data_IF_961386468586
#
_entry.id   IF_961386468586
#
_cell.length_a   1.000
_cell.length_b   1.000
_cell.length_c   1.000
_cell.angle_alpha   90.00
_cell.angle_beta   90.00
_cell.angle_gamma   90.00
#
_symmetry.space_group_name_H-M   'P 1'
#
loop_
_entity.id
_entity.type
_entity.pdbx_description
1 polymer ?
#
# COMPACT_ATOMS: atom_id res chain seq x y z
N UNK A 1 -7.68 -12.59 -7.10
CA UNK A 1 -5.93 -12.49 -7.76
C UNK A 1 -6.02 -12.08 -9.18
N UNK A 2 -4.73 -11.32 -8.81
CA UNK A 2 -4.78 -10.58 -9.98
C UNK A 2 -2.88 -10.87 -10.30
N UNK A 3 -2.53 -10.91 -12.10
CA UNK A 3 -1.46 -10.14 -12.86
C UNK A 3 -1.55 -9.27 -13.33
N UNK A 4 -0.40 -8.81 -12.40
CA UNK A 4 -0.62 -6.92 -12.69
C UNK A 4 1.32 -6.93 -13.27
N UNK A 5 1.68 -5.36 -13.50
CA UNK A 5 3.01 -4.72 -14.44
C UNK A 5 4.14 -5.20 -13.18
N UNK A 6 4.13 -4.84 -12.01
CA UNK A 6 5.19 -5.27 -11.02
C UNK A 6 4.57 -6.92 -10.36
N UNK A 7 4.13 -7.51 -10.48
CA UNK A 7 4.51 -9.31 -9.86
C UNK A 7 2.81 -9.95 -10.58
N UNK A 8 2.92 -11.00 -9.76
CA UNK A 8 1.46 -11.94 -9.89
C UNK A 8 1.27 -12.13 -7.79
N UNK A 9 -0.12 -12.42 -7.96
CA UNK A 9 -0.55 -12.25 -6.57
C UNK A 9 -1.22 -13.96 -6.69
N UNK A 10 -0.98 -14.61 -5.40
CA UNK A 10 -1.86 -15.83 -5.42
C UNK A 10 -2.04 -15.84 -4.39
N UNK A 11 -3.31 -16.91 -3.75
CA UNK A 11 -3.56 -17.68 -2.19
C UNK A 11 -3.04 -18.14 -2.08
N UNK A 12 -2.61 -18.69 -0.84
CA UNK A 12 -2.23 -19.99 -0.53
C UNK A 12 -3.53 -21.31 -0.19
N UNK A 13 -3.03 -21.97 0.21
CA UNK A 13 -3.89 -23.36 0.89
C UNK A 13 -4.03 -23.03 2.64
N UNK A 14 -3.16 -21.51 2.83
CA UNK A 14 -3.46 -21.28 4.41
C UNK A 14 -4.01 -19.66 4.59
N UNK A 15 -4.87 -19.29 3.47
CA UNK A 15 -5.88 -17.99 3.12
C UNK A 15 -4.81 -16.91 3.87
N UNK A 16 -3.44 -17.24 3.30
CA UNK A 16 -2.84 -15.87 3.07
C UNK A 16 -2.07 -15.65 1.25
N UNK A 17 -1.63 -14.89 0.97
CA UNK A 17 -1.36 -14.24 -0.17
C UNK A 17 0.28 -14.40 -0.18
N UNK A 18 0.68 -14.79 -1.68
CA UNK A 18 1.82 -14.01 -1.83
C UNK A 18 2.16 -13.97 -2.87
N UNK A 19 3.07 -12.72 -2.68
CA UNK A 19 3.26 -11.57 -3.71
C UNK A 19 4.45 -12.05 -4.57
N UNK A 20 4.56 -12.12 -5.53
CA UNK A 20 6.18 -12.74 -6.50
C UNK A 20 6.45 -11.60 -7.18
N UNK A 21 7.38 -10.72 -7.19
CA UNK A 21 7.52 -9.60 -7.88
C UNK A 21 9.01 -9.51 -8.80
N UNK A 22 8.87 -8.86 -9.75
CA UNK A 22 9.66 -8.64 -11.26
C UNK A 22 11.12 -8.07 -10.95
N UNK A 23 11.07 -6.83 -9.84
CA UNK A 23 12.37 -6.30 -9.83
C UNK A 23 12.59 -6.21 -8.17
N UNK A 24 13.91 -6.46 -8.00
CA UNK A 24 14.51 -6.88 -6.56
C UNK A 24 14.31 -5.29 -5.77
N UNK A 25 14.29 -4.13 -6.74
CA UNK A 25 13.83 -2.79 -5.88
C UNK A 25 12.69 -2.62 -5.05
N UNK A 26 11.68 -3.05 -6.46
CA UNK A 26 10.05 -2.93 -5.42
C UNK A 26 10.05 -3.69 -4.55
N UNK A 27 10.76 -5.34 -4.98
CA UNK A 27 10.61 -6.12 -3.67
C UNK A 27 11.35 -5.72 -2.03
N UNK A 28 12.49 -4.79 -2.19
CA UNK A 28 13.25 -4.56 -1.03
C UNK A 28 12.76 -3.52 -0.49
N UNK A 29 11.59 -2.62 -0.94
CA UNK A 29 10.68 -1.56 -0.71
C UNK A 29 9.29 -1.92 0.29
N UNK A 30 8.82 -3.05 -0.35
CA UNK A 30 7.70 -3.86 -0.13
C UNK A 30 7.85 -4.47 1.17
N UNK A 31 8.94 -4.88 1.21
CA UNK A 31 9.42 -5.47 2.14
C UNK A 31 9.58 -5.10 3.17
N UNK A 32 10.83 -4.02 3.23
CA UNK A 32 10.35 -2.91 4.45
C UNK A 32 9.36 -2.14 4.84
N UNK A 33 8.75 -1.83 4.15
CA UNK A 33 7.24 -1.30 4.41
C UNK A 33 6.76 -2.25 5.38
N UNK A 34 6.45 -3.66 5.26
CA UNK A 34 5.77 -4.52 5.86
C UNK A 34 6.26 -4.79 7.21
N UNK A 35 8.04 -4.71 7.27
CA UNK A 35 9.08 -4.62 8.02
C UNK A 35 8.65 -3.53 9.55
N UNK A 36 8.61 -2.67 9.08
CA UNK A 36 8.15 -1.13 9.51
C UNK A 36 6.66 -1.26 10.40
N UNK A 37 6.02 -1.64 9.41
CA UNK A 37 4.72 -1.90 10.34
C UNK A 37 4.21 -3.14 11.53
N UNK A 38 5.10 -3.94 10.82
CA UNK A 38 5.31 -4.96 12.15
C UNK A 38 6.08 -4.73 13.21
N UNK A 39 7.17 -4.03 13.01
CA UNK A 39 7.74 -3.34 14.43
C UNK A 39 7.10 -2.40 15.00
N UNK A 40 6.16 -1.65 14.35
CA UNK A 40 5.67 -0.45 14.94
C UNK A 40 4.26 -1.27 15.61
N UNK A 41 3.96 -2.02 15.52
CA UNK A 41 2.92 -3.38 15.82
C UNK A 41 1.43 -2.60 15.15
N UNK A 42 1.92 -2.62 13.96
CA UNK A 42 0.32 -1.74 13.41
C UNK A 42 -0.36 -2.29 12.80
N UNK A 43 -1.44 -3.03 12.60
CA UNK A 43 -2.14 -3.51 12.21
C UNK A 43 -3.55 -2.88 11.79
N UNK A 44 -3.80 -1.60 11.83
CA UNK A 44 -4.81 -1.31 11.28
C UNK A 44 -4.07 0.49 11.56
N UNK A 45 -4.99 1.15 10.45
CA UNK A 45 -4.68 2.63 10.06
C UNK A 45 -5.84 3.71 9.80
N UNK A 46 -6.24 3.97 10.61
CA UNK A 46 -7.72 5.11 11.23
C UNK A 46 -8.34 3.41 10.36
N UNK A 47 -8.69 2.85 10.86
CA UNK A 47 -9.57 1.98 10.56
C UNK A 47 -9.31 1.13 9.50
N UNK A 48 -8.71 1.02 8.82
CA UNK A 48 -8.37 0.40 7.34
C UNK A 48 -7.42 -0.56 7.61
N UNK A 49 -7.56 -2.22 7.50
CA UNK A 49 -6.79 -3.33 7.63
C UNK A 49 -5.27 -3.30 6.81
N UNK A 50 -4.49 -3.52 7.67
CA UNK A 50 -3.16 -3.19 7.27
C UNK A 50 -2.66 -5.07 7.22
N UNK A 51 -2.26 -5.39 6.31
CA UNK A 51 -1.50 -7.09 5.95
C UNK A 51 -0.59 -7.10 7.23
N UNK A 52 -0.67 -8.21 7.60
CA UNK A 52 0.68 -8.48 8.71
C UNK A 52 1.87 -9.58 7.21
N UNK A 53 2.95 -9.30 7.38
CA UNK A 53 4.01 -9.79 6.85
C UNK A 53 3.82 -11.63 7.66
N UNK A 54 3.82 -12.56 6.86
CA UNK A 54 4.09 -13.92 7.29
C UNK A 54 5.44 -14.67 6.88
N UNK A 55 5.88 -14.37 5.81
CA UNK A 55 7.32 -14.98 5.38
C UNK A 55 7.92 -14.07 4.23
N UNK A 56 9.18 -14.23 3.65
CA UNK A 56 9.59 -13.71 2.12
C UNK A 56 10.78 -14.86 1.89
N UNK A 57 11.03 -14.54 0.80
CA UNK A 57 12.07 -15.30 0.19
C UNK A 57 12.73 -14.04 -0.91
N UNK A 58 14.20 -13.86 -0.52
CA UNK A 58 14.75 -12.90 -0.99
C UNK A 58 15.36 -13.86 -2.76
N UNK A 59 15.89 -14.75 -3.02
CA UNK A 59 15.91 -15.72 -4.09
C UNK A 59 14.19 -15.30 -5.04
N UNK A 60 13.12 -15.75 -4.67
CA UNK A 60 12.32 -15.83 -5.19
C UNK A 60 11.80 -14.38 -5.64
N UNK A 61 12.03 -13.42 -4.84
CA UNK A 61 11.45 -12.00 -4.44
C UNK A 61 10.10 -11.92 -4.44
N UNK A 62 9.97 -12.70 -3.53
CA UNK A 62 8.76 -13.39 -2.84
C UNK A 62 8.30 -13.15 -1.54
N UNK A 63 6.82 -12.55 -1.23
CA UNK A 63 6.61 -11.69 -0.06
C UNK A 63 5.42 -12.57 0.21
N UNK A 64 4.92 -13.18 1.56
CA UNK A 64 4.12 -13.52 2.08
C UNK A 64 2.92 -13.01 3.02
N UNK A 65 1.70 -12.58 2.79
CA UNK A 65 0.98 -11.40 3.90
C UNK A 65 -0.20 -12.11 4.34
N UNK A 66 -0.76 -11.89 5.31
CA UNK A 66 -2.22 -12.07 5.83
C UNK A 66 -3.45 -11.76 4.36
N UNK A 67 -3.98 -12.18 4.39
CA UNK A 67 -5.63 -11.49 3.74
C UNK A 67 -6.26 -10.91 4.83
N UNK A 68 -6.63 -9.52 3.96
CA UNK A 68 -7.80 -8.83 5.06
C UNK A 68 -8.25 -8.14 3.83
N UNK A 69 -9.68 -8.02 4.64
CA UNK A 69 -11.14 -7.36 4.00
C UNK A 69 -11.02 -5.80 3.99
N UNK A 70 -12.11 -5.24 2.94
CA UNK A 70 -11.76 -3.61 3.44
C UNK A 70 -12.58 -3.13 4.62
N UNK A 71 -12.46 -2.19 5.30
CA UNK A 71 -11.73 -0.92 4.38
C UNK A 71 -10.61 -1.38 4.86
N UNK A 72 -9.25 -1.28 3.76
CA UNK A 72 -7.79 -1.81 3.91
C UNK A 72 -6.83 -1.34 3.25
N UNK A 73 -5.56 -1.44 3.68
CA UNK A 73 -4.14 -1.21 2.73
C UNK A 73 -3.19 -2.11 2.22
N UNK A 74 -3.49 -2.72 0.94
CA UNK A 74 -3.23 -3.82 0.26
C UNK A 74 -1.82 -4.25 -0.16
N UNK A 75 -1.39 -2.80 -0.97
CA UNK A 75 0.11 -2.61 -1.27
C UNK A 75 1.10 -1.87 -1.44
N UNK A 76 2.31 -2.23 -1.38
CA UNK A 76 3.50 -1.04 -1.50
C UNK A 76 4.37 -1.15 -2.31
N UNK A 77 3.96 -1.48 -3.35
CA UNK A 77 4.79 -1.73 -4.96
C UNK A 77 5.18 -0.28 -5.26
N UNK A 78 4.91 0.95 -4.55
CA UNK A 78 4.99 2.14 -5.55
C UNK A 78 4.90 2.83 -4.01
N UNK A 79 6.01 2.91 -3.67
CA UNK A 79 6.25 3.68 -1.65
C UNK A 79 8.02 3.75 -2.39
N UNK A 80 8.19 5.11 -1.72
CA UNK A 80 9.40 5.55 -1.28
C UNK A 80 9.77 5.23 0.02
N UNK A 81 11.13 4.72 0.54
CA UNK A 81 11.06 4.78 1.93
C UNK A 81 12.92 6.11 2.13
N UNK A 82 12.35 6.69 3.44
CA UNK A 82 12.82 7.80 4.58
C UNK A 82 13.18 8.81 3.33
N UNK A 83 13.03 9.17 2.12
CA UNK A 83 12.68 9.89 1.35
C UNK A 83 11.51 10.72 0.56
N UNK A 84 11.28 11.87 1.02
CA UNK A 84 9.75 12.12 0.20
C UNK A 84 10.25 12.69 -1.31
N UNK A 85 8.72 12.24 -2.00
CA UNK A 85 9.70 12.42 -3.44
C UNK A 85 9.42 14.10 -4.15
N UNK A 86 10.74 14.06 -4.62
CA UNK A 86 10.84 15.66 -5.28
C UNK A 86 10.09 16.40 -6.12
N UNK A 87 8.82 16.98 -5.36
CA UNK A 87 8.17 17.09 -6.45
C UNK A 87 7.50 18.83 -5.92
N UNK A 88 7.51 19.92 -7.33
CA UNK A 88 7.25 21.52 -6.82
C UNK A 88 5.69 21.38 -6.24
N UNK A 89 5.92 22.60 -5.76
CA UNK A 89 4.60 22.81 -4.94
C UNK A 89 3.38 23.02 -5.68
N UNK A 90 3.56 23.08 -6.64
CA UNK A 90 2.76 23.26 -8.14
C UNK A 90 2.39 22.07 -8.31
N UNK A 91 3.10 20.58 -8.44
CA UNK A 91 2.92 19.50 -8.95
C UNK A 91 2.17 19.24 -7.46
N UNK A 92 2.55 18.98 -6.37
CA UNK A 92 1.68 18.21 -5.19
C UNK A 92 0.51 19.19 -5.05
N UNK A 93 0.17 20.44 -5.23
CA UNK A 93 -1.38 21.17 -5.51
C UNK A 93 -1.97 20.27 -6.53
N UNK A 94 -1.65 20.35 -7.69
CA UNK A 94 -2.34 19.46 -8.84
C UNK A 94 -2.52 18.22 -8.69
N UNK A 95 -1.90 17.25 -8.40
CA UNK A 95 -2.09 16.03 -7.77
C UNK A 95 -3.01 16.36 -6.27
N UNK A 96 -3.11 16.60 -5.02
CA UNK A 96 -4.37 16.76 -4.45
C UNK A 96 -5.72 17.05 -4.40
N UNK A 97 -5.48 18.24 -5.82
CA UNK A 97 -6.86 18.19 -6.65
C UNK A 97 -7.55 17.20 -7.10
N UNK A 98 -6.23 16.41 -8.14
CA UNK A 98 -6.95 15.59 -8.31
C UNK A 98 -7.26 13.86 -7.82
N UNK A 99 -6.81 13.79 -6.41
CA UNK A 99 -6.93 13.10 -5.33
C UNK A 99 -8.17 13.54 -4.78
N UNK A 100 -8.65 14.74 -4.55
CA UNK A 100 -9.76 15.39 -3.65
C UNK A 100 -11.12 15.09 -5.04
N UNK A 101 -10.45 14.99 -5.85
CA UNK A 101 -11.59 14.74 -7.09
C UNK A 101 -12.16 13.09 -6.87
N UNK A 102 -11.31 12.04 -6.85
CA UNK A 102 -10.95 11.00 -6.66
C UNK A 102 -12.28 10.24 -6.05
N UNK A 103 -11.56 10.62 -4.58
CA UNK A 103 -11.89 10.19 -3.09
C UNK A 103 -12.48 10.42 -2.55
N UNK A 104 -12.92 12.63 -3.17
CA UNK A 104 -14.35 12.88 -2.54
C UNK A 104 -14.42 12.82 -0.80
N UNK A 105 -15.15 12.94 -0.24
CA UNK A 105 -15.77 12.73 1.09
C UNK A 105 -14.57 11.63 1.65
N UNK A 106 -13.96 10.76 1.39
CA UNK A 106 -12.96 10.12 1.49
C UNK A 106 -11.72 10.68 2.31
N UNK A 107 -11.19 11.65 1.05
CA UNK A 107 -9.93 12.33 0.97
C UNK A 107 -9.32 12.65 2.26
N UNK A 108 -9.97 13.55 3.14
CA UNK A 108 -9.15 13.64 4.56
C UNK A 108 -8.88 12.13 5.20
N UNK A 109 -9.57 11.38 5.11
CA UNK A 109 -8.92 10.12 5.92
C UNK A 109 -7.76 9.24 5.13
N UNK A 110 -7.98 9.26 3.67
CA UNK A 110 -6.65 8.81 2.96
C UNK A 110 -5.95 10.21 3.50
N UNK A 111 -5.57 11.33 3.63
CA UNK A 111 -4.55 11.81 3.74
C UNK A 111 -4.01 11.34 4.87
N UNK A 112 -4.91 11.41 5.85
CA UNK A 112 -4.84 10.88 7.72
C UNK A 112 -3.77 9.57 7.52
N UNK A 113 -4.17 8.80 6.63
CA UNK A 113 -3.68 7.50 6.67
C UNK A 113 -2.16 7.28 5.65
N UNK A 114 -1.73 8.04 4.60
CA UNK A 114 -0.90 8.72 4.21
C UNK A 114 0.04 9.38 5.08
N UNK A 115 -0.21 10.25 5.91
CA UNK A 115 0.50 10.64 7.00
C UNK A 115 1.05 9.64 8.26
N UNK A 116 0.35 9.00 8.54
CA UNK A 116 0.62 7.50 9.29
C UNK A 116 1.43 6.84 8.58
N UNK A 117 1.28 6.82 7.55
CA UNK A 117 2.25 6.06 6.60
C UNK A 117 3.83 7.08 6.61
N UNK A 118 3.34 7.89 6.50
CA UNK A 118 4.90 8.93 6.26
C UNK A 118 5.83 9.18 7.52
N UNK A 119 5.18 8.81 8.66
CA UNK A 119 5.39 8.92 10.68
C UNK A 119 6.33 7.80 10.49
N UNK A 120 5.94 6.54 9.41
CA UNK A 120 6.79 5.63 9.48
C UNK A 120 8.18 5.56 8.42
N UNK A 121 8.23 6.51 8.07
CA UNK A 121 8.91 6.82 6.36
C UNK A 121 8.43 6.31 5.65
N UNK A 122 7.38 5.53 5.28
CA UNK A 122 7.01 5.46 3.89
C UNK A 122 6.04 6.26 3.13
N UNK A 123 6.71 7.22 2.14
CA UNK A 123 6.42 7.87 1.32
C UNK A 123 5.72 6.76 0.05
N UNK A 124 4.34 7.01 0.18
CA UNK A 124 3.23 6.70 -0.70
C UNK A 124 2.97 7.41 -1.73
N UNK A 125 3.26 7.01 -2.95
CA UNK A 125 3.32 7.78 -3.76
C UNK A 125 2.07 7.73 -5.02
N UNK A 126 1.09 6.61 -5.15
CA UNK A 126 0.23 5.69 -5.76
C UNK A 126 -0.86 5.66 -5.01
N UNK A 127 -1.96 6.30 -4.32
CA UNK A 127 -3.16 6.09 -3.44
C UNK A 127 -4.21 5.58 -4.48
N UNK A 128 -4.57 4.92 -5.07
CA UNK A 128 -5.69 4.55 -5.43
C UNK A 128 -6.82 3.04 -5.15
N UNK A 129 -7.99 3.51 -5.52
CA UNK A 129 -9.02 2.71 -5.05
C UNK A 129 -8.67 1.50 -4.77
N UNK A 130 -7.98 0.70 -5.56
CA UNK A 130 -7.29 -1.10 -5.21
C UNK A 130 -6.49 -0.88 -4.03
N UNK A 131 -5.63 -0.16 -4.00
CA UNK A 131 -4.70 -0.32 -3.18
C UNK A 131 -5.30 -0.23 -1.81
N UNK A 132 -5.91 0.77 -1.67
CA UNK A 132 -6.07 1.64 -0.61
C UNK A 132 -8.25 1.38 -0.63
N UNK A 133 -8.69 0.43 -0.30
CA UNK A 133 -9.77 -0.10 -0.13
C UNK A 133 -10.99 0.70 0.69
N UNK A 134 -11.78 1.89 0.63
CA UNK A 134 -12.74 1.81 1.51
C UNK A 134 -13.62 0.77 2.01
N UNK A 135 -14.50 0.65 3.01
CA UNK A 135 -15.82 0.37 3.18
C UNK A 135 -16.73 1.00 2.36
N UNK A 136 -17.38 -0.24 1.22
CA UNK A 136 -18.37 -0.21 0.16
C UNK A 136 -17.89 0.63 -1.05
N UNK A 137 -16.63 1.04 -1.24
CA UNK A 137 -16.22 1.44 -2.39
C UNK A 137 -16.83 1.22 -3.36
N UNK A 138 -17.49 2.10 -4.19
CA UNK A 138 -18.01 1.30 -5.44
C UNK A 138 -17.00 2.68 -6.96
N UNK A 139 -16.35 1.61 -7.42
CA UNK A 139 -15.70 2.72 -8.52
C UNK A 139 -16.72 2.90 -9.68
N UNK A 140 -18.03 2.85 -9.63
CA UNK A 140 -18.88 2.96 -10.48
C UNK A 140 -19.41 4.84 -10.31
N UNK A 141 -19.36 4.79 -9.06
CA UNK A 141 -19.97 6.42 -9.24
C UNK A 141 -19.00 7.73 -8.93
#
# INVERSE_FOLDING_TARGET
MGSGTDGSVWETNRRTAVKILKLPQTFQQELESYRRLFQANITEICGYAVPRLIDFSVPLLAIEIDIVQPPRILDFGKVTLDRPPDFSEQTMADWNDLQQELWGDHWPTIQKILARLRSLGIYYSDPNPYNITPENWDPEL
#
